data_IF_231305530262
#
_entry.id   IF_231305530262
#
_cell.length_a   1.000
_cell.length_b   1.000
_cell.length_c   1.000
_cell.angle_alpha   90.00
_cell.angle_beta   90.00
_cell.angle_gamma   90.00
#
_symmetry.space_group_name_H-M   'P 1'
#
loop_
_entity.id
_entity.type
_entity.pdbx_description
1 polymer ?
#
# COMPACT_ATOMS: atom_id res chain seq x y z
N UNK A 1 -17.18 8.61 -0.78
CA UNK A 1 -16.21 8.74 -0.37
C UNK A 1 -15.28 10.27 0.55
N UNK A 2 -14.78 9.96 1.79
CA UNK A 2 -14.10 10.80 2.55
C UNK A 2 -13.00 11.79 1.64
N UNK A 3 -13.00 12.84 2.04
CA UNK A 3 -12.14 13.68 1.34
C UNK A 3 -10.51 13.28 0.78
N UNK A 4 -10.30 12.98 1.55
CA UNK A 4 -8.93 12.28 2.29
C UNK A 4 -8.27 11.19 1.31
N UNK A 5 -9.51 10.39 0.95
CA UNK A 5 -8.97 9.38 0.38
C UNK A 5 -8.88 9.68 -1.35
N UNK A 6 -10.11 10.73 -1.41
CA UNK A 6 -9.95 11.31 -3.34
C UNK A 6 -8.52 11.77 -3.37
N UNK A 7 -7.61 11.86 -2.51
CA UNK A 7 -5.91 12.66 -2.69
C UNK A 7 -5.27 11.61 -2.82
N UNK A 8 -5.53 10.71 -1.81
CA UNK A 8 -4.36 9.69 -1.89
C UNK A 8 -5.01 8.66 -3.10
N UNK A 9 -5.87 8.30 -3.66
CA UNK A 9 -6.32 7.36 -4.42
C UNK A 9 -5.71 7.76 -5.67
N UNK A 10 -5.04 9.05 -6.32
CA UNK A 10 -4.41 9.20 -7.45
C UNK A 10 -2.93 9.44 -6.59
N UNK A 11 -2.69 10.02 -6.02
CA UNK A 11 -1.02 10.15 -5.43
C UNK A 11 0.00 8.75 -5.51
N UNK A 12 -0.64 8.32 -4.46
CA UNK A 12 -0.21 6.43 -4.26
C UNK A 12 0.40 5.23 -5.55
N UNK A 13 -0.25 5.87 -6.44
CA UNK A 13 0.18 4.69 -8.13
C UNK A 13 0.57 6.32 -8.87
N UNK A 14 0.80 7.65 -8.65
CA UNK A 14 1.81 8.70 -9.21
C UNK A 14 2.92 8.40 -8.40
N UNK A 15 3.30 7.86 -7.47
CA UNK A 15 4.74 7.59 -6.58
C UNK A 15 5.23 6.56 -7.10
N UNK A 16 4.02 5.48 -6.95
CA UNK A 16 4.85 3.99 -7.34
C UNK A 16 4.98 4.20 -9.18
N UNK A 17 4.55 5.07 -9.57
CA UNK A 17 5.04 4.89 -10.95
C UNK A 17 6.40 5.77 -11.16
N UNK A 18 6.75 7.07 -10.47
CA UNK A 18 8.06 7.37 -10.47
C UNK A 18 9.07 6.36 -10.05
N UNK A 19 8.95 5.78 -9.14
CA UNK A 19 9.80 4.71 -8.92
C UNK A 19 9.90 3.55 -9.29
N UNK A 20 9.20 3.31 -10.01
CA UNK A 20 9.22 1.58 -10.67
C UNK A 20 8.25 1.70 -11.62
N UNK A 21 8.41 2.36 -12.75
CA UNK A 21 7.67 2.28 -14.11
C UNK A 21 7.37 1.33 -14.65
N UNK A 22 8.34 0.49 -14.91
CA UNK A 22 8.33 -1.44 -15.80
C UNK A 22 7.11 -1.62 -14.74
N UNK A 23 7.46 -1.57 -13.42
CA UNK A 23 6.43 -2.08 -12.56
C UNK A 23 4.85 -1.97 -12.04
N UNK A 24 4.51 -0.36 -12.56
CA UNK A 24 3.62 -0.13 -12.51
C UNK A 24 2.88 -0.46 -13.38
N UNK A 25 3.47 -0.12 -14.93
CA UNK A 25 2.92 -0.56 -16.32
C UNK A 25 2.39 -1.99 -16.36
N UNK A 26 3.36 -2.74 -15.87
CA UNK A 26 2.76 -4.50 -15.99
C UNK A 26 1.44 -4.41 -14.65
N UNK A 27 1.46 -4.09 -13.46
CA UNK A 27 0.18 -3.78 -12.63
C UNK A 27 -0.89 -3.12 -12.89
N UNK A 28 -0.52 -1.97 -13.60
CA UNK A 28 -1.72 -1.42 -14.86
C UNK A 28 -2.50 -2.13 -15.69
N UNK A 29 -1.54 -2.70 -16.51
CA UNK A 29 -1.78 -3.57 -17.98
C UNK A 29 -2.69 -5.01 -17.52
N UNK A 30 -2.19 -5.67 -16.28
CA UNK A 30 -2.37 -6.69 -15.88
C UNK A 30 -3.59 -6.52 -15.30
N UNK A 31 -4.16 -5.10 -14.82
CA UNK A 31 -5.64 -5.33 -13.93
C UNK A 31 -5.70 -4.83 -14.98
N UNK A 32 -6.12 -4.11 -15.95
CA UNK A 32 -6.94 -3.74 -16.65
C UNK A 32 -7.57 -4.49 -17.47
N UNK A 33 -6.58 -5.98 -18.26
CA UNK A 33 -6.69 -7.14 -18.66
C UNK A 33 -7.94 -8.02 -18.37
N UNK A 34 -7.82 -7.64 -16.87
CA UNK A 34 -8.69 -8.72 -16.15
C UNK A 34 -10.15 -8.33 -16.07
N UNK A 35 -10.24 -6.59 -15.86
CA UNK A 35 -11.10 -5.83 -16.15
C UNK A 35 -12.12 -5.49 -17.45
N UNK A 36 -11.20 -5.85 -18.29
CA UNK A 36 -12.09 -6.38 -19.53
C UNK A 36 -12.42 -7.78 -19.70
N UNK A 37 -11.66 -8.64 -19.62
CA UNK A 37 -12.09 -9.54 -19.44
C UNK A 37 -13.17 -10.50 -18.44
N UNK A 38 -13.67 -9.40 -17.58
CA UNK A 38 -15.09 -9.90 -16.84
C UNK A 38 -15.68 -8.39 -16.38
N UNK A 39 -16.79 -8.16 -17.13
CA UNK A 39 -17.63 -6.87 -17.33
C UNK A 39 -18.53 -6.71 -15.66
N UNK A 40 -18.40 -7.64 -14.58
CA UNK A 40 -19.15 -7.37 -13.31
C UNK A 40 -18.23 -6.96 -12.61
N UNK A 41 -16.54 -7.20 -12.69
CA UNK A 41 -15.64 -6.56 -12.03
C UNK A 41 -15.67 -4.82 -12.07
N UNK A 42 -15.25 -4.28 -10.65
CA UNK A 42 -14.91 -2.67 -10.27
C UNK A 42 -13.69 -2.65 -10.38
N UNK A 43 -13.34 -1.19 -10.35
CA UNK A 43 -12.07 -0.75 -10.12
C UNK A 43 -12.03 -0.10 -8.47
N UNK A 44 -11.92 -0.44 -7.88
CA UNK A 44 -11.54 -0.03 -6.78
C UNK A 44 -11.51 1.51 -6.65
N UNK A 45 -10.87 2.10 -7.49
CA UNK A 45 -10.44 3.70 -8.26
C UNK A 45 -10.77 4.23 -9.00
N UNK A 46 -10.85 5.74 -9.73
CA UNK A 46 -10.94 6.29 -11.00
C UNK A 46 -9.63 5.82 -12.06
N UNK A 47 -8.80 5.38 -11.42
CA UNK A 47 -6.94 5.81 -12.12
C UNK A 47 -6.33 4.71 -10.96
N UNK A 48 -5.26 4.34 -11.73
CA UNK A 48 -4.07 3.80 -10.86
C UNK A 48 -4.07 2.35 -11.58
N UNK A 49 -2.50 1.64 -11.14
CA UNK A 49 -2.08 0.47 -11.39
C UNK A 49 -2.78 -0.61 -10.86
N UNK A 50 -2.73 0.02 -9.10
CA UNK A 50 -2.85 -1.22 -8.09
C UNK A 50 -4.81 -1.74 -8.10
N UNK A 51 -5.01 -3.03 -7.99
CA UNK A 51 -6.09 -3.78 -8.27
C UNK A 51 -6.65 -3.70 -6.71
N UNK A 52 -6.00 -3.16 -5.21
CA UNK A 52 -7.01 -3.55 -4.19
C UNK A 52 -5.94 -2.89 -3.42
N UNK A 53 -6.97 -2.23 -2.32
CA UNK A 53 -6.83 -1.10 -1.17
C UNK A 53 -7.45 -1.33 0.40
N UNK A 54 -6.75 -0.46 1.35
CA UNK A 54 -6.51 -1.16 2.47
C UNK A 54 -6.77 0.46 3.25
N UNK A 55 -7.59 0.83 4.19
CA UNK A 55 -7.42 1.66 5.47
C UNK A 55 -7.50 0.76 6.85
N UNK A 56 -6.55 1.14 6.96
CA UNK A 56 -5.99 0.73 8.80
C UNK A 56 -7.00 1.87 9.56
N UNK A 57 -7.98 1.59 10.19
CA UNK A 57 -8.61 2.47 10.74
C UNK A 57 -8.88 1.89 12.19
N UNK A 58 -7.52 2.11 13.17
CA UNK A 58 -7.62 2.21 14.37
C UNK A 58 -5.96 2.78 14.55
N UNK A 59 -5.11 2.35 16.01
CA UNK A 59 -3.95 3.00 15.85
C UNK A 59 -2.91 1.65 14.93
N UNK A 60 -1.94 2.30 14.10
CA UNK A 60 -1.53 1.04 13.29
C UNK A 60 -0.23 0.64 13.71
N UNK A 61 -0.52 0.56 15.06
CA UNK A 61 0.39 -0.09 15.59
C UNK A 61 -0.48 -1.70 15.54
N UNK A 62 1.05 -1.99 14.89
CA UNK A 62 0.80 -4.01 14.67
C UNK A 62 1.96 -4.99 15.01
N UNK A 63 1.76 -6.04 15.22
CA UNK A 63 3.07 -7.16 15.31
C UNK A 63 3.34 -7.22 14.31
N UNK A 64 4.93 -6.85 14.04
CA UNK A 64 5.59 -7.13 12.47
C UNK A 64 5.01 -8.14 11.18
N UNK A 65 4.78 -8.19 10.69
CA UNK A 65 4.34 -8.90 9.88
C UNK A 65 4.79 -8.44 8.40
N UNK A 66 4.50 -9.54 7.41
CA UNK A 66 4.50 -9.70 6.31
C UNK A 66 3.16 -9.63 5.13
N UNK A 67 2.70 -9.22 3.90
CA UNK A 67 2.26 -9.19 3.09
C UNK A 67 1.97 -10.57 1.90
N UNK A 68 1.94 -11.64 2.75
CA UNK A 68 2.16 -12.24 2.23
C UNK A 68 1.23 -13.08 0.83
N UNK A 69 0.02 -12.46 0.94
CA UNK A 69 -1.28 -12.76 -0.25
C UNK A 69 -0.65 -11.86 -1.49
N UNK A 70 0.69 -10.61 -1.27
CA UNK A 70 0.90 -10.03 -2.62
C UNK A 70 1.61 -10.26 -3.24
N UNK A 71 1.46 -9.85 -4.50
CA UNK A 71 2.74 -10.54 -5.34
C UNK A 71 4.06 -10.38 -4.82
N UNK A 72 4.65 -11.24 -4.97
CA UNK A 72 6.11 -10.86 -4.30
C UNK A 72 7.33 -9.77 -4.64
N UNK A 73 6.99 -8.83 -6.07
CA UNK A 73 7.99 -8.36 -6.26
C UNK A 73 6.54 -7.02 -6.88
N UNK A 74 5.51 -7.13 -6.55
CA UNK A 74 4.33 -5.87 -7.04
C UNK A 74 3.97 -4.61 -5.66
N UNK A 75 5.64 -4.53 -5.35
CA UNK A 75 5.79 -3.40 -4.29
C UNK A 75 4.15 -2.52 -3.92
N UNK A 76 3.47 -2.59 -2.02
CA UNK A 76 2.82 -2.10 -2.16
C UNK A 76 3.41 -0.32 -1.65
N UNK A 77 2.21 0.23 -1.96
CA UNK A 77 2.24 1.82 -1.83
C UNK A 77 1.51 2.37 -0.40
N UNK A 78 2.52 2.48 0.82
CA UNK A 78 1.70 2.99 2.09
C UNK A 78 2.02 4.07 2.42
N UNK A 79 0.84 4.84 2.84
CA UNK A 79 0.45 6.45 3.14
C UNK A 79 0.21 6.62 4.82
N UNK A 80 0.98 6.81 5.56
CA UNK A 80 0.95 7.22 6.71
C UNK A 80 -0.31 8.47 6.93
N UNK A 81 -1.41 8.41 7.95
CA UNK A 81 -2.16 9.02 8.08
C UNK A 81 -2.50 9.45 9.75
N UNK A 82 -2.99 10.64 9.71
CA UNK A 82 -3.46 10.85 11.70
C UNK A 82 -2.80 11.95 11.94
N UNK A 83 -2.56 12.06 13.98
CA UNK A 83 -1.84 13.13 14.37
C UNK A 83 -0.55 12.50 15.03
N UNK A 84 0.04 12.53 14.92
CA UNK A 84 1.18 12.35 16.14
C UNK A 84 2.93 12.92 15.71
N UNK A 85 3.77 12.57 16.43
CA UNK A 85 4.85 12.96 16.43
C UNK A 85 6.22 11.89 16.18
N UNK A 86 6.78 11.85 14.43
CA UNK A 86 7.21 10.75 14.10
C UNK A 86 8.53 10.61 14.43
N UNK A 87 9.22 11.54 14.99
CA UNK A 87 10.66 11.75 15.79
C UNK A 87 10.02 10.61 17.03
N UNK A 88 9.51 10.64 17.48
CA UNK A 88 8.81 10.05 19.16
C UNK A 88 7.93 8.52 18.87
N UNK A 89 7.28 8.70 17.77
CA UNK A 89 6.07 8.03 17.96
C UNK A 89 5.42 7.38 16.34
N UNK A 90 4.82 6.55 16.28
CA UNK A 90 4.27 5.97 14.55
C UNK A 90 4.87 5.74 13.77
N UNK A 91 6.51 5.51 14.14
CA UNK A 91 7.81 5.22 13.10
C UNK A 91 7.49 3.57 12.43
N UNK A 92 7.93 4.06 11.23
CA UNK A 92 8.09 2.62 10.48
C UNK A 92 9.20 1.52 11.21
N UNK A 93 8.78 0.49 11.00
CA UNK A 93 10.15 -0.74 11.72
C UNK A 93 10.32 -1.54 10.64
N UNK A 94 11.59 -1.33 9.57
CA UNK A 94 11.40 -2.77 8.42
C UNK A 94 12.81 -3.50 9.28
N UNK A 95 12.09 -4.82 9.35
CA UNK A 95 12.83 -5.87 10.19
C UNK A 95 14.15 -6.28 9.56
N UNK A 96 13.94 -6.35 8.03
CA UNK A 96 14.92 -7.13 7.38
C UNK A 96 16.07 -6.15 7.04
N UNK A 97 15.91 -5.24 6.78
CA UNK A 97 16.79 -3.93 6.53
C UNK A 97 17.04 -3.09 7.89
N UNK A 98 16.89 -3.83 8.85
CA UNK A 98 17.27 -3.31 10.18
C UNK A 98 17.09 -1.55 10.23
N UNK A 99 16.30 -0.94 9.88
CA UNK A 99 15.91 0.03 9.93
C UNK A 99 14.78 0.88 10.62
N UNK A 100 14.69 1.79 11.65
CA UNK A 100 13.54 2.80 11.81
C UNK A 100 13.35 3.65 11.28
N UNK A 101 12.25 4.06 10.78
CA UNK A 101 12.13 5.19 10.30
C UNK A 101 11.43 6.04 10.32
N UNK A 102 11.46 7.53 10.31
CA UNK A 102 10.82 8.77 11.00
C UNK A 102 9.51 8.73 10.01
N UNK A 103 8.69 8.19 10.13
CA UNK A 103 7.19 8.34 8.91
C UNK A 103 6.69 9.12 9.27
N UNK A 104 6.20 10.16 9.07
CA UNK A 104 5.13 11.43 9.08
C UNK A 104 3.55 11.27 8.70
N UNK A 105 2.72 12.05 9.51
CA UNK A 105 1.81 11.39 8.76
C UNK A 105 1.86 12.73 6.85
N UNK A 106 1.15 12.02 6.12
CA UNK A 106 0.75 12.63 4.73
C UNK A 106 1.87 11.66 3.86
N UNK A 107 3.31 10.79 4.60
CA UNK A 107 4.15 10.78 3.99
C UNK A 107 3.92 9.15 3.47
N UNK A 108 4.32 8.91 2.46
CA UNK A 108 4.25 7.91 1.25
C UNK A 108 5.41 6.85 1.20
N UNK A 109 5.22 5.63 1.32
CA UNK A 109 6.59 4.84 0.96
C UNK A 109 6.46 3.25 0.66
N UNK A 110 6.96 2.95 -0.77
CA UNK A 110 6.50 2.07 -1.97
C UNK A 110 7.65 1.33 -1.14
N UNK A 111 7.16 -0.67 -1.22
CA UNK A 111 7.97 -1.19 -1.09
C UNK A 111 7.77 -3.04 -0.85
N UNK A 112 8.49 -3.64 -0.92
CA UNK A 112 8.23 -4.75 -1.55
C UNK A 112 7.51 -5.62 0.04
N UNK A 113 6.28 -5.66 0.75
CA UNK A 113 5.74 -5.37 2.11
C UNK A 113 6.09 -7.19 2.00
N UNK A 114 6.21 -8.16 0.99
CA UNK A 114 6.31 -9.67 1.14
C UNK A 114 7.30 -10.10 1.37
N UNK A 115 8.50 -9.29 1.38
CA UNK A 115 10.29 -9.59 1.52
C UNK A 115 10.51 -8.62 2.78
N UNK A 116 9.79 -7.67 3.09
CA UNK A 116 9.84 -6.90 4.26
C UNK A 116 9.23 -6.54 5.30
N UNK A 117 9.18 -7.82 5.77
CA UNK A 117 8.42 -7.88 7.43
C UNK A 117 8.40 -5.91 8.06
N UNK A 118 7.33 -5.80 8.49
CA UNK A 118 7.26 -4.57 8.90
C UNK A 118 6.20 -4.06 9.81
N UNK A 119 6.60 -3.14 10.82
CA UNK A 119 5.07 -2.93 11.83
C UNK A 119 5.68 -1.49 12.11
N UNK A 120 4.52 -0.92 12.86
CA UNK A 120 4.99 0.54 13.12
C UNK A 120 5.23 0.34 15.08
N UNK A 121 6.05 1.64 15.32
CA UNK A 121 6.16 1.76 16.83
C UNK A 121 4.67 1.56 17.38
N UNK A 122 4.48 1.87 19.20
CA UNK A 122 3.10 2.40 19.31
C UNK A 122 3.17 3.74 19.44
N UNK A 123 1.82 4.45 19.50
CA UNK A 123 2.02 5.66 20.03
C UNK A 123 1.65 6.36 21.30
N UNK A 124 2.18 7.48 21.46
CA UNK A 124 1.87 8.16 22.77
C UNK A 124 0.15 8.40 23.23
N UNK A 125 0.15 8.88 24.57
CA UNK A 125 -1.45 8.94 25.31
C UNK A 125 -1.99 10.15 24.07
N UNK A 126 -2.83 10.30 23.48
CA UNK A 126 -3.85 11.19 22.66
C UNK A 126 -3.03 11.49 21.13
N UNK A 127 -2.26 10.64 20.93
CA UNK A 127 -1.52 10.51 19.64
C UNK A 127 -2.70 9.04 18.49
N UNK A 128 -2.90 9.64 17.41
CA UNK A 128 -3.58 8.86 16.26
C UNK A 128 -2.47 8.57 15.21
N UNK A 129 -2.53 7.06 14.72
CA UNK A 129 -2.13 6.87 13.45
C UNK A 129 -3.14 6.09 12.82
N UNK A 130 -3.35 5.84 11.51
CA UNK A 130 -4.32 5.47 10.49
C UNK A 130 -3.09 4.84 9.57
N UNK A 131 -3.66 4.06 8.54
CA UNK A 131 -2.98 4.18 7.05
C UNK A 131 -3.78 3.82 6.53
N UNK A 132 -3.03 4.34 4.83
CA UNK A 132 -3.97 3.92 3.49
C UNK A 132 -2.62 3.52 3.03
N UNK A 133 -2.95 2.20 1.94
CA UNK A 133 -2.44 1.31 0.94
C UNK A 133 -3.29 0.90 -0.12
N UNK A 134 -2.38 0.53 -1.32
CA UNK A 134 -2.93 -0.05 -2.32
C UNK A 134 -1.91 -0.80 -2.59
N UNK A 135 -2.39 -2.22 -3.10
CA UNK A 135 -0.85 -3.44 -3.30
C UNK A 135 -1.76 -3.83 -4.50
N UNK A 136 -1.12 -4.96 -4.12
CA UNK A 136 -1.54 -6.04 -5.52
C UNK A 136 -1.37 -7.44 -5.53
N UNK A 137 -2.51 -8.29 -5.26
CA UNK A 137 -2.76 -9.28 -4.82
C UNK A 137 -2.50 -10.10 -5.66
N UNK A 138 -1.22 -10.99 -5.17
CA UNK A 138 -0.69 -11.90 -6.40
C UNK A 138 -1.90 -13.15 -6.64
N UNK A 139 -2.93 -13.80 -6.37
CA UNK A 139 -3.79 -14.27 -6.92
C UNK A 139 -4.73 -13.79 -8.00
N UNK A 140 -4.62 -12.79 -8.15
CA UNK A 140 -5.34 -11.79 -8.85
C UNK A 140 -4.24 -11.96 -9.89
N UNK A 141 -3.29 -11.64 -10.19
CA UNK A 141 -2.09 -12.20 -11.42
C UNK A 141 -1.75 -13.39 -11.70
N UNK A 142 -1.92 -14.17 -10.96
CA UNK A 142 -1.69 -15.24 -11.27
C UNK A 142 -3.07 -16.22 -11.79
N UNK A 143 -4.22 -15.86 -11.66
CA UNK A 143 -5.55 -15.95 -12.22
C UNK A 143 -5.10 -15.40 -14.04
N UNK A 144 -4.32 -14.15 -13.81
CA UNK A 144 -4.09 -13.71 -15.63
C UNK A 144 -3.46 -14.16 -15.97
N UNK A 145 -2.32 -14.55 -15.33
CA UNK A 145 -0.74 -15.45 -16.30
C UNK A 145 -1.32 -16.72 -16.21
N UNK A 146 -2.36 -17.29 -16.04
CA UNK A 146 -2.79 -18.94 -16.38
C UNK A 146 -3.89 -18.64 -17.48
N UNK A 147 -3.95 -17.09 -17.71
CA UNK A 147 -4.90 -16.98 -19.25
C UNK A 147 -6.18 -16.65 -18.77
N UNK A 148 -6.71 -16.78 -17.71
CA UNK A 148 -8.24 -16.55 -16.55
C UNK A 148 -9.26 -17.15 -17.49
#
# INVERSE_FOLDING_TARGET
QHSAVKYLQPFTPDIHYRVAPRLHCYLQTTKDSLLHHNAFLRNNFVSGAFPASEIFLGSSESPPRLDDLNMPWGWRALTALGTYNPRWSGKLILWEEKKVINFPPGATFPYPGTFIRHSFTELHAGETQYAFSQYAQAGLFCYVGNGY
#
